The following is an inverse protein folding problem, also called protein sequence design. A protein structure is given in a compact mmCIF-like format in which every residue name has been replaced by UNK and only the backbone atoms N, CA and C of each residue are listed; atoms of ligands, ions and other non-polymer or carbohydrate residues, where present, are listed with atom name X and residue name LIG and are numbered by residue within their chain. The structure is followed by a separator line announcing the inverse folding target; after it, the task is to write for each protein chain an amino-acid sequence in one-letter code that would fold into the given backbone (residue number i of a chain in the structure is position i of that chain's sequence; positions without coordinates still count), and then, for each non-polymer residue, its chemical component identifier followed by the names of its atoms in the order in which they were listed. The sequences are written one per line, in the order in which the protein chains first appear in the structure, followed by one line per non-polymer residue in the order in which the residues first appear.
data_IF_587295675652
#
_entry.id   IF_587295675652
#
_cell.length_a   1.000
_cell.length_b   1.000
_cell.length_c   1.000
_cell.angle_alpha   90.00
_cell.angle_beta   90.00
_cell.angle_gamma   90.00
#
_symmetry.space_group_name_H-M   'P 1'
#
loop_
_entity.id
_entity.type
_entity.pdbx_description
1 polymer ?
#
# COMPACT_ATOMS: atom_id res chain seq x y z
N UNK A 1 16.59 4.71 3.11
CA UNK A 1 15.77 4.76 1.83
C UNK A 1 14.41 3.63 1.95
N UNK A 2 13.45 4.55 0.95
CA UNK A 2 12.43 3.16 0.57
C UNK A 2 12.64 2.49 -0.78
N UNK A 3 12.30 1.26 -0.71
CA UNK A 3 12.22 0.62 -2.17
C UNK A 3 10.65 0.88 -2.44
N UNK A 4 10.60 0.63 -3.92
CA UNK A 4 9.03 0.64 -4.69
C UNK A 4 9.23 -1.47 -4.35
N UNK A 5 7.99 -1.44 -4.43
CA UNK A 5 7.21 -2.66 -3.91
C UNK A 5 7.06 -3.23 -5.61
N UNK A 6 7.45 -4.63 -5.43
CA UNK A 6 7.52 -5.46 -6.34
C UNK A 6 6.33 -5.80 -6.96
N UNK A 7 5.98 -5.91 -8.30
CA UNK A 7 4.86 -6.38 -8.88
C UNK A 7 3.95 -6.96 -8.38
N UNK A 8 4.48 -8.14 -8.00
CA UNK A 8 3.78 -8.95 -7.65
C UNK A 8 2.80 -8.61 -5.69
N UNK A 9 3.70 -8.20 -5.36
CA UNK A 9 3.20 -7.47 -3.89
C UNK A 9 1.77 -6.16 -4.35
N UNK A 10 1.99 -5.85 -5.27
CA UNK A 10 1.50 -4.48 -5.88
C UNK A 10 -0.11 -5.49 -6.47
N UNK A 11 -0.03 -6.40 -7.46
CA UNK A 11 -0.96 -6.90 -7.80
C UNK A 11 -1.61 -8.33 -6.55
N UNK A 12 -0.69 -8.13 -5.69
CA UNK A 12 -1.39 -8.97 -4.71
C UNK A 12 -2.60 -8.07 -3.39
N UNK A 13 -1.78 -6.91 -3.27
CA UNK A 13 -3.11 -5.76 -2.48
C UNK A 13 -3.62 -5.10 -3.77
N UNK A 14 -3.75 -5.18 -5.10
CA UNK A 14 -4.76 -4.63 -5.42
C UNK A 14 -5.64 -5.70 -5.55
N UNK A 15 -5.62 -7.27 -5.69
CA UNK A 15 -6.90 -8.15 -5.28
C UNK A 15 -7.56 -8.16 -4.15
N UNK A 16 -6.75 -7.54 -3.23
CA UNK A 16 -7.21 -7.05 -1.47
C UNK A 16 -8.18 -6.29 -1.65
N UNK A 17 -8.16 -5.18 -2.47
CA UNK A 17 -8.48 -3.63 -2.33
C UNK A 17 -9.88 -4.11 -3.12
N UNK A 18 -9.89 -4.71 -4.09
CA UNK A 18 -11.06 -5.24 -4.73
C UNK A 18 -11.91 -6.33 -4.27
N UNK A 19 -11.50 -6.96 -3.31
CA UNK A 19 -12.18 -7.51 -2.28
C UNK A 19 -12.66 -7.21 -1.08
N UNK A 20 -12.29 -6.11 -0.94
CA UNK A 20 -12.67 -4.67 0.49
C UNK A 20 -12.39 -5.39 1.74
N UNK A 21 -11.52 -6.21 1.63
CA UNK A 21 -10.69 -6.89 3.07
C UNK A 21 -9.16 -6.09 3.14
N UNK A 22 -8.51 -5.02 2.21
CA UNK A 22 -7.36 -4.09 2.72
C UNK A 22 -7.62 -3.03 3.60
N UNK A 23 -7.10 -2.65 4.70
CA UNK A 23 -6.68 -1.33 5.28
C UNK A 23 -5.98 -0.76 5.49
N UNK A 24 -6.04 0.86 5.61
CA UNK A 24 -4.84 1.39 6.07
C UNK A 24 -4.98 1.41 7.68
N UNK A 25 -3.78 2.38 8.18
CA UNK A 25 -3.09 2.18 9.66
C UNK A 25 -4.39 2.88 10.61
N UNK A 26 -5.32 3.06 9.48
CA UNK A 26 -6.20 4.17 10.79
C UNK A 26 -7.71 2.90 10.76
N UNK A 27 -7.28 2.23 10.23
CA UNK A 27 -8.79 0.83 10.01
C UNK A 27 -9.71 1.31 8.71
N UNK A 28 -9.40 2.27 7.86
CA UNK A 28 -10.57 2.38 6.76
C UNK A 28 -10.02 1.70 5.92
N UNK A 29 -11.14 1.34 4.87
CA UNK A 29 -11.03 0.50 3.45
C UNK A 29 -10.76 1.10 2.62
N UNK A 30 -9.36 1.01 2.13
CA UNK A 30 -8.90 1.07 0.80
C UNK A 30 -9.20 0.78 -0.42
N UNK A 31 -10.02 1.76 -1.16
CA UNK A 31 -11.00 1.61 -2.22
C UNK A 31 -10.73 2.01 -3.47
N UNK A 32 -9.29 2.43 -3.37
CA UNK A 32 -8.87 2.79 -4.92
C UNK A 32 -7.19 1.91 -5.20
N UNK A 33 -7.37 1.53 -6.42
CA UNK A 33 -6.03 0.47 -6.72
C UNK A 33 -4.97 1.26 -6.58
N UNK A 34 -3.91 0.30 -6.61
CA UNK A 34 -2.74 1.10 -6.54
C UNK A 34 -1.93 1.36 -7.87
N UNK A 35 -0.86 1.95 -7.84
CA UNK A 35 -0.64 1.77 -9.53
C UNK A 35 1.07 0.96 -8.49
N UNK A 36 1.55 1.61 -7.52
CA UNK A 36 2.64 0.92 -7.09
C UNK A 36 2.88 0.80 -5.93
N UNK A 37 3.95 1.28 -5.24
CA UNK A 37 4.26 1.59 -3.36
C UNK A 37 5.55 1.48 -3.38
N UNK A 38 5.53 2.56 -2.18
CA UNK A 38 7.11 3.21 -1.58
C UNK A 38 6.98 2.00 -0.22
N UNK A 39 8.59 1.11 0.18
CA UNK A 39 8.24 0.43 1.31
C UNK A 39 8.81 0.97 1.92
N UNK A 40 8.47 1.20 3.31
CA UNK A 40 9.52 1.89 4.59
C UNK A 40 10.68 0.81 4.69
N UNK A 41 11.36 1.59 5.34
CA UNK A 41 12.64 0.67 5.82
C UNK A 41 13.00 -0.77 5.99
N UNK A 42 11.88 -0.90 6.56
CA UNK A 42 11.81 -2.27 7.67
C UNK A 42 10.61 -2.84 6.97
N UNK A 43 9.80 -2.75 5.79
CA UNK A 43 9.09 -3.60 4.94
C UNK A 43 8.00 -3.66 5.62
N UNK A 44 7.83 -2.86 6.61
CA UNK A 44 6.18 -3.45 7.17
C UNK A 44 5.21 -2.63 6.68
N UNK A 45 5.25 -1.44 6.08
CA UNK A 45 4.25 -0.70 5.61
C UNK A 45 4.43 0.10 4.72
N UNK A 46 3.56 -0.06 3.33
CA UNK A 46 3.57 0.21 2.36
C UNK A 46 2.91 1.94 1.79
N UNK A 47 3.18 2.84 1.26
CA UNK A 47 2.84 4.27 0.81
C UNK A 47 2.18 3.41 -0.67
N UNK A 48 0.83 3.70 -0.52
CA UNK A 48 0.39 3.68 -2.68
C UNK A 48 1.31 4.67 -2.88
N UNK A 49 1.27 4.53 -4.27
CA UNK A 49 1.27 5.17 -5.65
C UNK A 49 0.57 5.30 -6.56
N UNK A 50 0.09 6.42 -6.54
CA UNK A 50 -1.49 6.56 -7.77
C UNK A 50 -0.54 7.60 -8.50
N UNK A 51 -0.94 7.24 -9.83
CA UNK A 51 -0.89 8.21 -10.98
C UNK A 51 0.70 8.78 -10.86
N UNK A 52 1.74 7.57 -10.51
CA UNK A 52 3.34 8.13 -10.40
C UNK A 52 3.05 9.18 -8.82
N UNK A 53 2.25 9.42 -8.37
CA UNK A 53 2.34 10.31 -7.19
C UNK A 53 2.37 9.18 -6.06
N UNK A 54 3.64 9.38 -5.17
CA UNK A 54 3.31 8.69 -3.77
C UNK A 54 2.64 8.92 -2.52
N UNK A 55 1.49 8.72 -1.73
CA UNK A 55 0.93 9.06 -0.85
C UNK A 55 2.32 8.89 0.51
N UNK A 56 2.78 9.60 1.06
CA UNK A 56 3.47 9.85 2.66
C UNK A 56 2.84 10.21 3.82
N UNK A 57 1.37 9.91 3.55
CA UNK A 57 0.94 9.89 4.86
C UNK A 57 0.85 9.08 5.72
N UNK A 58 1.13 8.96 7.13
CA UNK A 58 1.42 8.23 7.82
C UNK A 58 0.13 6.77 7.77
N UNK A 59 -0.90 7.86 7.84
CA UNK A 59 -2.40 7.67 8.32
C UNK A 59 -2.61 6.62 7.44
N UNK A 60 -2.14 7.13 5.81
CA UNK A 60 -2.65 5.93 4.62
C UNK A 60 -1.70 5.32 4.46
N UNK A 61 -0.49 4.55 5.13
CA UNK A 61 0.01 3.91 5.17
C UNK A 61 -0.57 2.53 5.37
N UNK A 62 -0.55 1.47 4.68
CA UNK A 62 -0.98 0.02 4.81
C UNK A 62 0.16 -1.03 5.28
N UNK A 63 -0.21 -1.48 6.48
CA UNK A 63 0.37 -2.35 6.86
C UNK A 63 0.54 -3.62 6.36
N UNK A 64 1.64 -4.14 6.52
CA UNK A 64 2.24 -5.64 5.38
C UNK A 64 2.27 -6.81 6.60
N UNK A 65 2.79 -5.94 7.50
CA UNK A 65 3.39 -7.47 8.42
C UNK A 65 2.17 -8.58 9.45
N UNK A 66 1.34 -8.55 8.99
CA UNK A 66 0.35 -9.17 9.68
C UNK A 66 0.20 -10.39 9.62
#
# INVERSE_FOLDING_TARGET
PRRRADVELVTDLNQRIEAGTLFDRVEEKVGQKIDGGLLREDGKILYPIRQNIPTLLIEQGIPLGQ
#
